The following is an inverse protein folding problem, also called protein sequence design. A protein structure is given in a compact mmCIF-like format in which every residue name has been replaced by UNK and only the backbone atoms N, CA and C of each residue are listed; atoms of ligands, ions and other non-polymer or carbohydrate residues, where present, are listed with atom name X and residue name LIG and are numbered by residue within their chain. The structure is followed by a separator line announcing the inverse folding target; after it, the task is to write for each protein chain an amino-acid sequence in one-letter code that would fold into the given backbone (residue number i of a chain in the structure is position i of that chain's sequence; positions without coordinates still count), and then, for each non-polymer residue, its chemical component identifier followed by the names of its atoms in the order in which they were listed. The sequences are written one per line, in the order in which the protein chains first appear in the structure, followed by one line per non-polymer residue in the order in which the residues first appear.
data_IF_508436127004
#
_entry.id   IF_508436127004
#
_cell.length_a   1.000
_cell.length_b   1.000
_cell.length_c   1.000
_cell.angle_alpha   90.00
_cell.angle_beta   90.00
_cell.angle_gamma   90.00
#
_symmetry.space_group_name_H-M   'P 1'
#
loop_
_entity.id
_entity.type
_entity.pdbx_description
1 polymer ?
#
# COMPACT_ATOMS: atom_id res chain seq x y z
N UNK A 1 -5.03 -20.45 48.85
CA UNK A 1 -5.58 -19.73 47.76
C UNK A 1 -5.74 -18.43 48.16
N UNK A 2 -4.75 -17.16 47.67
CA UNK A 2 -4.99 -15.73 47.97
C UNK A 2 -6.06 -15.00 48.14
N UNK A 3 -6.36 -15.00 48.72
CA UNK A 3 -8.02 -14.04 48.57
C UNK A 3 -7.98 -12.88 47.64
N UNK A 4 -8.12 -12.45 46.49
CA UNK A 4 -7.92 -11.56 45.77
C UNK A 4 -9.14 -10.31 46.25
N UNK A 5 -8.72 -9.78 46.78
CA UNK A 5 -10.04 -8.38 46.85
C UNK A 5 -9.39 -7.64 45.97
N UNK A 6 -10.65 -6.86 45.60
CA UNK A 6 -10.33 -5.86 44.34
C UNK A 6 -10.07 -4.52 45.64
N UNK A 7 -8.90 -3.59 44.69
CA UNK A 7 -8.83 -2.41 45.51
C UNK A 7 -8.48 -1.11 44.35
N UNK A 8 -8.70 -0.05 44.94
CA UNK A 8 -7.61 1.14 44.06
C UNK A 8 -6.85 1.65 44.95
N UNK A 9 -6.08 0.70 46.78
CA UNK A 9 -5.16 1.55 47.34
C UNK A 9 -3.82 1.12 46.09
N UNK A 10 -2.96 2.35 45.97
CA UNK A 10 -1.51 1.92 45.60
C UNK A 10 -0.89 2.53 45.95
N UNK A 11 0.42 2.82 46.39
CA UNK A 11 1.66 3.11 46.79
C UNK A 11 1.58 4.38 45.01
N UNK A 12 1.47 3.97 44.19
CA UNK A 12 1.23 5.03 42.92
C UNK A 12 0.28 6.45 43.09
N UNK A 13 0.76 7.42 43.01
CA UNK A 13 -0.21 8.46 42.43
C UNK A 13 -0.62 8.33 40.88
N UNK A 14 -2.33 8.39 41.32
CA UNK A 14 -3.10 7.93 40.16
C UNK A 14 -3.23 9.23 39.01
N UNK A 15 -2.13 9.66 38.51
CA UNK A 15 -1.68 9.75 37.15
C UNK A 15 -1.59 8.68 36.02
N UNK A 16 -3.07 9.20 35.24
CA UNK A 16 -3.36 8.58 33.90
C UNK A 16 -2.96 9.04 32.44
N UNK A 17 -2.06 8.33 31.90
CA UNK A 17 -1.39 9.01 30.23
C UNK A 17 -2.44 8.77 29.66
N UNK A 18 -3.22 10.36 29.16
CA UNK A 18 -4.26 10.23 28.32
C UNK A 18 -4.09 10.45 27.38
N UNK A 19 -3.25 10.08 26.76
CA UNK A 19 -2.64 9.80 25.19
C UNK A 19 -2.89 8.28 25.10
N UNK A 20 -2.65 7.52 25.79
CA UNK A 20 -2.29 6.45 25.91
C UNK A 20 -3.59 5.56 26.10
N UNK A 21 -4.05 6.50 26.90
CA UNK A 21 -5.64 5.43 26.94
C UNK A 21 -6.32 6.39 26.07
N UNK A 22 -6.26 7.36 25.50
CA UNK A 22 -6.96 7.60 24.84
C UNK A 22 -7.07 6.58 23.07
N UNK A 23 -5.40 6.59 22.41
CA UNK A 23 -5.18 5.73 22.00
C UNK A 23 -6.10 3.94 21.98
N UNK A 24 -5.85 3.65 23.04
CA UNK A 24 -6.61 2.17 23.84
C UNK A 24 -8.10 2.14 23.40
N UNK A 25 -8.59 3.25 23.80
CA UNK A 25 -9.87 3.68 23.36
C UNK A 25 -10.50 3.76 22.68
N UNK A 26 -10.06 4.62 21.81
CA UNK A 26 -10.49 5.33 20.79
C UNK A 26 -9.83 4.82 19.43
N UNK A 27 -9.05 4.02 19.24
CA UNK A 27 -8.61 3.17 18.07
C UNK A 27 -7.59 4.04 17.34
N UNK A 28 -7.01 4.46 17.90
CA UNK A 28 -6.04 5.72 17.29
C UNK A 28 -4.64 4.68 16.96
N UNK A 29 -3.97 5.48 15.64
CA UNK A 29 -2.84 4.69 15.37
C UNK A 29 -1.59 4.70 16.04
N UNK A 30 -0.75 3.62 16.43
CA UNK A 30 0.62 3.77 16.85
C UNK A 30 1.36 4.93 16.92
N UNK A 31 1.13 4.97 14.81
CA UNK A 31 1.96 6.11 14.24
C UNK A 31 1.75 7.21 14.87
N UNK A 32 0.74 7.41 14.93
CA UNK A 32 0.27 9.45 15.48
C UNK A 32 0.83 9.13 16.82
N UNK A 33 1.44 8.69 17.66
CA UNK A 33 1.56 9.31 18.68
C UNK A 33 2.88 9.83 18.96
N UNK A 34 3.14 10.71 19.83
CA UNK A 34 3.97 11.65 19.96
C UNK A 34 4.95 11.05 21.18
N UNK A 35 4.48 10.18 21.80
CA UNK A 35 5.44 9.61 22.50
C UNK A 35 5.38 8.18 22.85
N UNK A 36 5.99 7.43 23.66
CA UNK A 36 5.54 6.54 24.63
C UNK A 36 5.99 6.72 26.48
N UNK A 37 5.08 5.89 26.78
CA UNK A 37 5.11 6.07 28.56
C UNK A 37 5.63 4.81 28.74
N UNK A 38 6.88 4.27 28.91
CA UNK A 38 7.57 3.44 29.46
C UNK A 38 8.73 3.81 30.71
N UNK A 39 8.79 3.63 31.31
CA UNK A 39 9.40 4.05 32.74
C UNK A 39 10.45 4.19 32.99
N UNK A 40 11.18 2.86 32.65
CA UNK A 40 12.36 2.47 32.76
C UNK A 40 13.06 1.44 31.45
N UNK A 41 14.37 0.95 31.23
CA UNK A 41 14.59 -0.20 30.97
C UNK A 41 13.72 -1.55 31.30
N UNK A 42 13.53 -2.04 32.24
CA UNK A 42 12.60 -3.60 32.77
C UNK A 42 11.08 -3.17 31.70
N UNK A 43 10.77 -2.01 31.75
CA UNK A 43 9.18 -1.87 31.29
C UNK A 43 9.52 -1.86 29.61
N UNK A 44 10.65 -1.55 29.43
CA UNK A 44 10.81 -2.10 27.75
C UNK A 44 11.27 -3.14 27.55
N UNK A 45 11.70 -3.97 28.32
CA UNK A 45 11.92 -5.38 28.26
C UNK A 45 10.87 -6.09 28.02
N UNK A 46 9.74 -5.93 28.88
CA UNK A 46 8.83 -6.64 29.42
C UNK A 46 8.08 -5.94 27.80
N UNK A 47 7.51 -4.83 27.40
CA UNK A 47 7.44 -4.32 26.38
C UNK A 47 7.60 -5.47 24.81
N UNK A 48 9.22 -5.40 24.80
CA UNK A 48 9.62 -6.09 23.83
C UNK A 48 9.21 -7.99 24.08
N UNK A 49 9.01 -8.45 25.34
CA UNK A 49 8.65 -9.53 25.12
C UNK A 49 6.88 -10.02 24.67
N UNK A 50 6.35 -8.98 25.39
CA UNK A 50 4.84 -8.96 24.77
C UNK A 50 4.86 -8.80 23.30
N UNK A 51 5.80 -7.63 22.80
CA UNK A 51 6.05 -7.82 21.47
C UNK A 51 6.32 -9.20 20.70
N UNK A 52 6.40 -10.43 21.23
CA UNK A 52 6.95 -11.30 20.73
C UNK A 52 8.54 -12.00 20.78
N UNK A 53 9.06 -11.05 21.36
CA UNK A 53 10.62 -11.45 21.30
C UNK A 53 11.36 -11.26 22.52
N UNK A 54 11.84 -12.77 23.00
CA UNK A 54 12.10 -13.20 23.96
C UNK A 54 14.07 -12.72 24.11
N UNK A 55 14.65 -11.56 24.57
CA UNK A 55 15.75 -10.96 24.62
C UNK A 55 16.82 -12.16 25.22
N UNK A 56 16.36 -13.17 26.11
CA UNK A 56 17.41 -14.03 26.41
C UNK A 56 17.82 -14.50 25.57
N UNK A 57 17.45 -14.76 24.04
CA UNK A 57 17.76 -15.35 22.91
C UNK A 57 18.37 -14.85 21.96
N UNK A 58 19.82 -14.79 21.85
CA UNK A 58 20.41 -13.96 20.81
C UNK A 58 19.68 -13.49 19.14
N UNK A 59 19.05 -14.57 18.76
CA UNK A 59 17.93 -14.26 17.43
C UNK A 59 17.20 -13.75 17.46
N UNK A 60 16.49 -12.97 18.46
CA UNK A 60 15.86 -12.34 19.05
C UNK A 60 16.30 -10.72 18.82
N UNK A 61 17.13 -10.50 19.49
CA UNK A 61 18.57 -9.19 19.78
C UNK A 61 19.25 -9.20 18.24
N UNK A 62 19.47 -9.92 17.28
CA UNK A 62 19.73 -9.89 15.82
C UNK A 62 18.47 -9.57 15.29
N UNK A 63 17.42 -9.96 15.02
CA UNK A 63 16.26 -9.43 14.61
C UNK A 63 15.79 -7.88 14.77
N UNK A 64 15.52 -7.70 15.94
CA UNK A 64 15.62 -6.28 16.41
C UNK A 64 16.77 -5.42 15.86
N UNK A 65 17.78 -5.73 16.00
CA UNK A 65 19.22 -4.71 15.63
C UNK A 65 19.07 -5.08 13.85
N UNK A 66 19.00 -5.98 13.02
CA UNK A 66 18.17 -5.55 11.49
C UNK A 66 17.21 -5.16 10.91
N UNK A 67 16.24 -4.96 11.90
CA UNK A 67 15.39 -4.13 11.97
C UNK A 67 15.05 -2.74 12.33
N UNK A 68 16.34 -2.57 13.29
CA UNK A 68 16.45 -1.14 13.29
C UNK A 68 17.07 -0.88 12.67
N UNK A 69 18.41 -1.42 11.92
CA UNK A 69 19.11 -0.46 10.46
C UNK A 69 18.36 -0.54 9.51
N UNK A 70 17.37 -1.63 9.11
CA UNK A 70 16.33 -1.39 7.91
C UNK A 70 15.53 -0.19 8.12
N UNK A 71 15.12 0.23 9.46
CA UNK A 71 14.27 1.34 9.54
C UNK A 71 14.97 2.63 9.43
N UNK A 72 16.35 2.48 9.77
CA UNK A 72 17.22 3.82 9.65
C UNK A 72 17.64 4.46 7.91
N UNK A 73 17.77 3.14 7.49
CA UNK A 73 18.02 3.27 5.48
C UNK A 73 17.01 3.55 5.04
N UNK A 74 15.68 3.21 5.54
CA UNK A 74 14.49 3.65 5.25
C UNK A 74 14.17 4.95 5.27
N UNK A 75 14.34 5.48 6.38
CA UNK A 75 14.08 7.13 6.75
C UNK A 75 15.08 7.60 6.04
N UNK A 76 16.37 7.46 5.76
CA UNK A 76 17.28 8.05 5.19
C UNK A 76 16.92 7.99 3.48
N UNK A 77 16.97 7.33 2.86
CA UNK A 77 16.94 7.03 1.74
C UNK A 77 14.91 7.77 1.42
N UNK A 78 13.79 7.85 2.31
CA UNK A 78 12.67 7.67 1.79
C UNK A 78 12.45 9.36 2.23
N UNK A 79 12.51 9.63 3.27
CA UNK A 79 12.14 10.98 4.38
C UNK A 79 13.16 12.37 3.96
N UNK A 80 14.51 11.86 4.32
CA UNK A 80 15.77 12.94 4.30
C UNK A 80 16.19 13.52 3.24
N UNK A 81 16.53 14.69 2.88
CA UNK A 81 17.13 15.62 2.01
C UNK A 81 18.62 15.13 1.85
N UNK A 82 19.14 14.87 1.14
CA UNK A 82 21.15 14.76 1.16
C UNK A 82 21.83 15.65 2.18
N UNK A 83 22.27 15.24 3.08
CA UNK A 83 22.77 16.05 4.32
C UNK A 83 21.56 16.45 5.46
N UNK A 84 20.83 15.74 5.64
CA UNK A 84 19.86 15.50 7.11
C UNK A 84 20.41 14.62 7.76
N UNK A 85 20.70 13.26 6.99
CA UNK A 85 21.40 12.29 7.68
C UNK A 85 21.89 12.28 9.14
N UNK A 86 23.07 13.67 9.24
CA UNK A 86 23.73 13.65 9.96
C UNK A 86 22.74 14.56 11.77
N UNK A 87 21.34 14.84 11.06
CA UNK A 87 20.72 15.21 12.35
C UNK A 87 19.85 14.21 13.05
N UNK A 88 20.16 12.73 12.57
CA UNK A 88 19.91 11.81 13.68
C UNK A 88 21.04 11.76 14.60
N UNK A 89 20.74 11.77 16.26
CA UNK A 89 22.04 11.29 17.16
C UNK A 89 22.41 9.90 17.01
N UNK A 90 23.59 10.01 17.25
CA UNK A 90 24.54 8.68 17.20
C UNK A 90 24.33 7.53 17.99
N UNK A 91 23.19 7.96 19.17
CA UNK A 91 22.94 7.02 19.99
C UNK A 91 21.38 6.19 19.59
N UNK A 92 21.08 7.21 18.74
CA UNK A 92 19.31 6.98 17.71
C UNK A 92 20.05 6.20 16.48
N UNK A 93 20.84 6.51 15.73
CA UNK A 93 21.83 5.97 14.76
C UNK A 93 22.54 4.61 14.79
N UNK A 94 23.01 4.59 15.64
CA UNK A 94 23.50 2.92 15.66
C UNK A 94 23.80 3.14 17.46
N UNK A 95 22.73 2.39 18.56
CA UNK A 95 22.74 2.35 19.94
C UNK A 95 23.45 1.05 19.60
N UNK A 96 24.17 0.79 20.98
CA UNK A 96 24.63 -0.07 21.45
C UNK A 96 23.31 -1.67 21.33
N UNK A 97 22.37 -1.25 21.72
CA UNK A 97 21.06 -1.25 22.08
C UNK A 97 19.92 -1.00 21.91
N UNK A 98 19.00 -1.19 20.36
CA UNK A 98 18.00 -0.73 19.53
C UNK A 98 16.26 -0.84 20.92
N UNK A 99 16.53 -1.68 22.29
CA UNK A 99 15.89 -1.47 23.01
C UNK A 99 15.83 -0.63 23.98
N UNK A 100 16.94 0.55 23.83
CA UNK A 100 17.44 1.80 24.58
C UNK A 100 15.88 2.83 23.74
N UNK A 101 16.06 2.82 22.52
CA UNK A 101 15.42 3.55 22.13
C UNK A 101 13.61 3.77 22.48
N UNK A 102 12.98 2.88 22.90
CA UNK A 102 12.22 2.63 23.62
C UNK A 102 12.01 3.02 24.95
N UNK A 103 13.20 3.41 25.51
CA UNK A 103 13.18 4.83 26.66
C UNK A 103 13.63 5.61 26.47
N UNK A 104 13.95 6.22 25.71
CA UNK A 104 14.61 7.30 24.55
C UNK A 104 13.08 8.13 24.43
N UNK A 105 12.22 7.15 23.40
CA UNK A 105 10.71 7.79 22.94
C UNK A 105 9.80 7.92 24.11
N UNK A 106 10.76 7.27 25.32
CA UNK A 106 9.45 7.60 27.15
C UNK A 106 9.81 9.09 27.77
N UNK A 107 10.90 10.07 27.00
CA UNK A 107 11.62 11.04 28.07
C UNK A 107 10.51 12.18 27.64
N UNK A 108 10.64 13.02 28.85
CA UNK A 108 9.80 13.95 29.18
C UNK A 108 10.34 15.33 28.15
N UNK A 109 9.56 16.32 27.62
CA UNK A 109 10.03 16.88 26.57
C UNK A 109 10.80 18.03 26.55
N UNK A 110 11.42 18.45 28.57
CA UNK A 110 12.32 19.35 28.61
C UNK A 110 13.64 18.73 28.64
N UNK A 111 13.64 17.27 28.16
CA UNK A 111 15.43 16.75 28.05
C UNK A 111 15.37 15.88 26.97
N UNK A 112 16.76 16.11 26.36
CA UNK A 112 16.70 15.54 24.66
C UNK A 112 15.70 15.61 24.08
N UNK A 113 14.92 16.08 23.82
CA UNK A 113 13.96 16.42 22.90
C UNK A 113 14.38 15.91 21.31
N UNK A 114 15.57 16.09 20.86
CA UNK A 114 16.29 15.61 19.51
C UNK A 114 16.36 13.43 19.88
N UNK A 115 16.43 13.33 20.51
CA UNK A 115 16.73 11.99 21.04
C UNK A 115 15.84 10.98 21.14
N UNK A 116 14.62 11.55 21.73
CA UNK A 116 13.29 11.18 21.57
C UNK A 116 12.44 11.39 20.66
N UNK A 117 12.78 12.50 20.04
CA UNK A 117 11.91 12.38 18.38
C UNK A 117 11.89 11.40 17.56
N UNK A 118 13.40 11.43 17.68
CA UNK A 118 13.95 10.65 16.50
C UNK A 118 13.92 9.03 16.75
N UNK A 119 13.86 8.36 18.26
CA UNK A 119 13.32 7.73 18.86
C UNK A 119 12.11 6.61 18.17
N UNK A 120 11.15 8.03 18.75
CA UNK A 120 10.07 7.73 18.30
C UNK A 120 9.61 7.64 16.34
N UNK A 121 10.47 8.34 15.65
CA UNK A 121 10.29 7.96 14.12
C UNK A 121 10.75 7.11 13.79
N UNK A 122 12.17 6.05 14.26
CA UNK A 122 12.33 4.98 13.86
C UNK A 122 11.73 3.64 14.65
N UNK A 123 11.18 3.61 15.87
CA UNK A 123 9.91 2.77 16.70
C UNK A 123 9.08 2.39 15.37
N UNK A 124 8.86 3.78 15.14
CA UNK A 124 7.25 3.76 14.35
C UNK A 124 7.48 2.68 12.36
N UNK A 125 8.11 3.09 12.30
CA UNK A 125 8.97 2.45 11.18
C UNK A 125 9.16 1.21 11.58
N UNK A 126 9.95 0.73 12.57
CA UNK A 126 10.40 -0.46 13.19
C UNK A 126 8.88 -1.42 13.34
N UNK A 127 7.98 -0.89 14.13
CA UNK A 127 6.76 -1.42 13.85
C UNK A 127 5.84 -1.83 12.79
N UNK A 128 6.14 -1.08 11.68
CA UNK A 128 5.46 -1.50 10.41
C UNK A 128 6.50 -2.21 9.51
N UNK A 129 7.72 -2.56 10.10
CA UNK A 129 8.60 -3.47 9.93
C UNK A 129 8.27 -4.69 10.26
N UNK A 130 8.12 -4.67 11.55
CA UNK A 130 7.72 -6.04 12.15
C UNK A 130 6.55 -6.92 11.84
N UNK A 131 5.34 -5.65 11.07
CA UNK A 131 4.46 -5.92 11.07
C UNK A 131 4.18 -7.01 9.50
N UNK A 132 5.56 -6.38 8.67
CA UNK A 132 5.34 -7.09 7.56
C UNK A 132 6.21 -8.02 7.74
N UNK A 133 6.91 -8.12 8.47
CA UNK A 133 8.02 -9.49 8.67
C UNK A 133 7.18 -10.71 9.27
N UNK A 134 6.21 -10.63 9.84
CA UNK A 134 4.96 -11.16 10.74
C UNK A 134 3.89 -11.57 10.01
N UNK A 135 3.90 -10.66 9.01
CA UNK A 135 2.28 -11.09 8.11
C UNK A 135 2.33 -12.42 7.30
N UNK A 136 1.47 -13.76 7.62
CA UNK A 136 2.05 -14.77 7.26
C UNK A 136 1.40 -14.82 5.33
N UNK A 137 0.81 -13.73 4.81
CA UNK A 137 0.42 -13.83 3.44
C UNK A 137 1.63 -13.20 2.51
N UNK A 138 2.21 -12.04 2.95
CA UNK A 138 3.55 -11.48 2.53
C UNK A 138 4.83 -12.69 2.22
N UNK A 139 4.58 -13.71 3.57
CA UNK A 139 5.80 -14.94 3.45
C UNK A 139 5.74 -15.55 2.16
N UNK A 140 4.01 -15.98 1.66
CA UNK A 140 3.90 -16.73 0.93
C UNK A 140 3.63 -16.33 -0.36
N UNK A 141 4.03 -14.85 -0.49
CA UNK A 141 3.09 -13.90 -1.84
C UNK A 141 3.78 -14.43 -2.94
N UNK A 142 4.90 -15.24 -3.05
CA UNK A 142 5.31 -15.85 -4.34
C UNK A 142 4.46 -17.27 -4.79
N UNK A 143 4.21 -17.79 -3.89
CA UNK A 143 3.12 -18.67 -4.25
C UNK A 143 1.40 -18.21 -4.79
N UNK A 144 1.44 -17.58 -3.60
CA UNK A 144 0.07 -16.52 -4.12
C UNK A 144 0.02 -16.02 -5.23
N UNK A 145 0.70 -14.95 -5.74
CA UNK A 145 1.09 -14.69 -7.31
C UNK A 145 0.98 -15.72 -8.26
N UNK A 146 1.33 -16.87 -8.27
CA UNK A 146 1.63 -17.96 -9.14
C UNK A 146 0.51 -18.66 -9.25
N UNK A 147 -0.29 -18.77 -8.07
CA UNK A 147 -1.09 -18.79 -8.52
C UNK A 147 -2.42 -18.21 -9.37
N UNK A 148 -2.63 -16.98 -9.11
CA UNK A 148 -3.49 -15.72 -8.79
C UNK A 148 -2.97 -15.79 -10.62
N UNK A 149 -1.81 -15.87 -11.13
CA UNK A 149 -1.25 -15.40 -12.56
C UNK A 149 -1.79 -16.52 -13.71
N UNK A 150 -1.61 -17.46 -13.19
CA UNK A 150 -1.61 -19.17 -13.53
C UNK A 150 -3.71 -18.94 -13.83
N UNK A 151 -4.34 -18.61 -13.31
CA UNK A 151 -5.61 -18.26 -14.00
C UNK A 151 -5.90 -17.13 -14.96
N UNK A 152 -5.39 -15.76 -14.68
CA UNK A 152 -4.84 -15.25 -15.60
C UNK A 152 -4.58 -15.48 -17.42
N UNK A 153 -3.34 -16.61 -17.17
CA UNK A 153 -2.47 -16.49 -18.41
C UNK A 153 -3.03 -18.03 -18.77
N UNK A 154 -4.71 -18.51 -18.44
CA UNK A 154 -5.85 -18.85 -19.11
C UNK A 154 -6.67 -18.47 -20.17
N UNK A 155 -6.60 -17.47 -20.08
CA UNK A 155 -7.60 -16.36 -20.71
C UNK A 155 -6.99 -14.59 -21.40
N UNK A 156 -5.57 -14.89 -21.06
CA UNK A 156 -4.40 -13.97 -21.43
C UNK A 156 -3.20 -14.63 -22.28
N UNK A 157 -3.61 -14.75 -23.80
CA UNK A 157 -2.40 -14.85 -24.56
C UNK A 157 -1.95 -13.74 -25.21
N UNK A 158 -0.51 -14.71 -26.14
CA UNK A 158 0.88 -13.43 -26.35
C UNK A 158 0.40 -14.38 -28.18
N UNK A 159 0.50 -13.69 -29.00
CA UNK A 159 0.54 -13.97 -30.17
C UNK A 159 2.52 -14.07 -30.53
N UNK A 160 2.44 -14.61 -31.74
CA UNK A 160 4.14 -14.89 -32.33
C UNK A 160 4.40 -13.72 -31.97
N UNK A 161 4.40 -12.27 -32.74
CA UNK A 161 4.06 -10.57 -32.27
C UNK A 161 4.89 -10.08 -30.98
N UNK A 162 4.11 -10.69 -30.24
CA UNK A 162 4.41 -9.86 -28.71
C UNK A 162 2.90 -9.25 -28.22
N UNK A 163 1.77 -9.59 -29.49
CA UNK A 163 0.79 -8.65 -28.92
C UNK A 163 -0.56 -9.54 -27.91
N UNK A 164 -0.57 -8.63 -26.87
CA UNK A 164 -1.70 -9.71 -25.92
C UNK A 164 -3.06 -9.68 -26.83
N UNK A 165 -3.65 -10.61 -25.76
CA UNK A 165 -5.56 -10.44 -26.04
C UNK A 165 -5.93 -11.02 -24.95
N UNK A 166 -7.04 -11.17 -24.68
CA UNK A 166 -8.09 -11.41 -23.59
C UNK A 166 -9.17 -12.04 -24.40
N UNK A 167 -9.00 -13.37 -24.12
CA UNK A 167 -10.17 -14.32 -24.93
C UNK A 167 -10.53 -15.78 -23.68
N UNK A 168 -11.68 -16.07 -23.80
CA UNK A 168 -12.73 -16.92 -23.19
C UNK A 168 -13.08 -18.32 -24.06
N UNK A 169 -12.38 -18.15 -25.70
CA UNK A 169 -12.86 -19.05 -26.62
C UNK A 169 -13.90 -18.92 -27.26
N UNK A 170 -14.84 -17.86 -27.02
CA UNK A 170 -16.08 -17.28 -27.29
C UNK A 170 -15.54 -15.51 -28.28
N UNK A 171 -15.12 -14.86 -27.62
CA UNK A 171 -14.88 -13.08 -27.13
C UNK A 171 -12.84 -13.42 -27.46
N UNK A 172 -12.71 -12.46 -28.35
CA UNK A 172 -11.18 -12.09 -28.24
C UNK A 172 -10.63 -10.66 -28.74
N UNK A 173 -10.51 -10.47 -27.49
CA UNK A 173 -10.17 -9.09 -27.11
C UNK A 173 -8.68 -8.27 -27.46
N UNK A 174 -8.64 -7.66 -28.08
CA UNK A 174 -6.77 -7.15 -27.97
C UNK A 174 -6.68 -6.30 -27.06
N UNK A 175 -5.18 -6.78 -26.44
CA UNK A 175 -4.67 -5.87 -25.67
C UNK A 175 -3.51 -5.10 -25.44
N UNK A 176 -3.80 -3.25 -25.45
CA UNK A 176 -2.82 -2.16 -25.75
C UNK A 176 -1.83 -2.78 -24.89
N UNK A 177 -1.84 -2.80 -23.64
CA UNK A 177 -1.17 -2.70 -22.68
C UNK A 177 -1.29 -4.15 -21.38
N UNK A 178 -0.24 -4.61 -21.14
CA UNK A 178 -0.15 -5.83 -20.13
C UNK A 178 0.28 -5.18 -18.68
N UNK A 179 0.55 -4.92 -18.03
CA UNK A 179 1.32 -4.68 -16.63
C UNK A 179 0.57 -5.82 -15.35
N UNK A 180 1.75 -6.56 -15.10
CA UNK A 180 1.43 -7.23 -13.74
C UNK A 180 2.39 -6.49 -13.31
N UNK A 181 1.56 -6.51 -12.28
CA UNK A 181 2.34 -5.59 -10.68
C UNK A 181 3.02 -6.74 -10.17
N UNK A 182 4.50 -6.60 -10.47
CA UNK A 182 4.91 -8.18 -10.44
C UNK A 182 5.25 -8.32 -8.55
N UNK A 183 5.37 -7.31 -8.23
CA UNK A 183 5.66 -6.84 -6.73
C UNK A 183 5.95 -5.30 -6.42
N UNK A 184 5.42 -5.14 -5.55
CA UNK A 184 5.39 -3.81 -4.85
C UNK A 184 6.58 -3.97 -3.62
N UNK A 185 8.13 -3.43 -4.34
CA UNK A 185 9.11 -3.71 -3.29
C UNK A 185 9.01 -3.74 -1.88
N UNK A 186 9.58 -4.36 -1.27
CA UNK A 186 9.29 -4.33 0.47
C UNK A 186 9.04 -2.74 1.09
N UNK A 187 9.77 -1.66 0.40
CA UNK A 187 9.98 -0.49 0.57
C UNK A 187 8.72 0.51 0.38
N UNK A 188 7.76 0.27 -0.60
CA UNK A 188 6.73 0.74 -1.02
C UNK A 188 5.16 0.05 0.03
N UNK A 189 5.69 -1.04 0.12
CA UNK A 189 4.61 -1.53 1.38
C UNK A 189 4.98 -0.89 2.45
N UNK A 190 5.76 -0.92 2.75
CA UNK A 190 6.28 0.14 3.94
C UNK A 190 5.66 1.46 3.74
N UNK A 191 6.13 2.36 2.80
CA UNK A 191 5.36 3.00 2.51
C UNK A 191 4.00 3.38 2.77
N UNK A 192 3.07 2.49 2.55
CA UNK A 192 1.95 2.05 1.98
C UNK A 192 1.20 1.98 3.75
N UNK A 193 1.43 1.45 4.49
CA UNK A 193 1.34 1.18 6.06
C UNK A 193 1.57 2.46 6.92
N UNK A 194 3.03 2.93 6.66
CA UNK A 194 2.84 4.31 7.03
C UNK A 194 2.09 5.50 6.89
N UNK A 195 1.42 5.57 5.46
CA UNK A 195 0.21 6.37 4.75
C UNK A 195 -1.31 6.47 5.65
N UNK A 196 -1.49 5.02 6.63
CA UNK A 196 -2.76 4.76 6.54
C UNK A 196 -3.21 4.26 8.47
N UNK A 197 -4.15 5.18 8.20
CA UNK A 197 -4.64 5.03 10.05
C UNK A 197 -4.39 3.82 10.76
N UNK A 198 -5.13 3.08 10.08
CA UNK A 198 -5.27 1.63 10.49
C UNK A 198 -4.16 0.44 9.74
N UNK A 199 -2.84 -0.24 10.55
CA UNK A 199 -2.57 -1.71 10.38
C UNK A 199 -3.90 -2.42 9.90
N UNK A 200 -4.34 -2.57 8.89
CA UNK A 200 -5.40 -3.41 8.36
C UNK A 200 -4.30 -4.11 7.93
N UNK A 201 -4.54 -5.77 8.09
CA UNK A 201 -3.71 -6.38 6.95
C UNK A 201 -4.73 -6.60 5.64
N UNK A 202 -5.75 -5.96 5.73
CA UNK A 202 -6.03 -5.92 4.15
C UNK A 202 -5.70 -4.48 3.50
N UNK A 203 -4.92 -3.77 4.10
CA UNK A 203 -4.04 -3.07 3.35
C UNK A 203 -2.71 -3.27 2.60
N UNK A 204 -2.42 -4.89 2.55
CA UNK A 204 -1.71 -5.35 1.83
C UNK A 204 -1.92 -6.08 0.50
N UNK A 205 -2.98 -6.37 0.61
CA UNK A 205 -3.54 -7.00 -0.87
C UNK A 205 -3.29 -6.14 -2.20
N UNK A 206 -3.30 -4.85 -1.85
CA UNK A 206 -2.98 -3.63 -3.08
C UNK A 206 -1.36 -4.17 -4.16
N UNK A 207 -1.24 -5.49 -3.50
CA UNK A 207 0.39 -5.67 -3.49
C UNK A 207 0.35 -6.62 -5.09
N UNK A 208 -1.11 -7.44 -5.56
CA UNK A 208 -1.18 -8.28 -6.43
C UNK A 208 -2.03 -7.69 -7.43
N UNK A 209 -1.93 -7.62 -8.64
CA UNK A 209 -3.02 -6.76 -9.29
C UNK A 209 -2.40 -6.96 -10.65
N UNK A 210 -3.25 -6.52 -11.69
CA UNK A 210 -2.92 -6.90 -12.95
C UNK A 210 -3.99 -5.66 -13.66
N UNK A 211 -3.16 -4.68 -14.45
CA UNK A 211 -3.70 -3.77 -15.81
C UNK A 211 -3.77 -4.44 -16.87
N UNK A 212 -5.15 -4.10 -17.08
CA UNK A 212 -5.42 -4.47 -19.11
C UNK A 212 -5.95 -3.54 -19.42
N UNK A 213 -5.23 -2.95 -20.76
CA UNK A 213 -5.44 -1.89 -21.35
C UNK A 213 -5.78 -2.45 -22.57
N UNK A 214 -7.23 -1.72 -22.78
CA UNK A 214 -8.06 -1.83 -23.91
C UNK A 214 -7.83 -0.67 -25.22
N UNK A 215 -8.75 -0.80 -26.80
CA UNK A 215 -8.36 0.64 -27.12
C UNK A 215 -9.51 1.67 -26.82
N UNK A 216 -10.81 1.05 -26.23
CA UNK A 216 -12.11 1.63 -26.16
C UNK A 216 -12.70 1.12 -24.71
N UNK A 217 -13.73 1.98 -24.55
CA UNK A 217 -14.24 1.70 -23.05
C UNK A 217 -15.43 0.61 -23.06
N UNK A 218 -15.81 0.52 -24.36
CA UNK A 218 -17.12 -0.35 -24.92
C UNK A 218 -15.71 -1.92 -24.97
N UNK A 219 -14.81 -2.08 -25.41
CA UNK A 219 -14.01 -3.57 -25.13
C UNK A 219 -13.62 -3.55 -23.66
N UNK A 220 -13.40 -2.29 -23.09
CA UNK A 220 -13.59 -2.57 -20.83
C UNK A 220 -14.53 -3.28 -20.59
N UNK A 221 -15.91 -3.24 -21.03
CA UNK A 221 -17.25 -3.83 -20.33
C UNK A 221 -17.14 -4.87 -21.01
N UNK A 222 -16.74 -5.53 -22.67
CA UNK A 222 -16.67 -6.72 -23.20
C UNK A 222 -15.36 -7.37 -22.28
N UNK A 223 -14.33 -7.34 -21.73
CA UNK A 223 -13.91 -7.53 -21.19
C UNK A 223 -14.08 -7.82 -19.39
N UNK A 224 -14.97 -7.38 -18.88
CA UNK A 224 -15.61 -7.46 -17.94
C UNK A 224 -16.20 -8.66 -18.12
N UNK A 225 -17.44 -8.71 -18.82
CA UNK A 225 -17.82 -9.93 -19.40
C UNK A 225 -17.39 -10.83 -19.69
N UNK A 226 -16.47 -11.41 -20.29
CA UNK A 226 -15.20 -12.50 -20.57
C UNK A 226 -14.52 -12.40 -19.52
N UNK A 227 -14.28 -12.13 -17.98
CA UNK A 227 -13.29 -12.48 -16.88
C UNK A 227 -14.97 -13.49 -16.32
N UNK A 228 -15.88 -12.35 -16.46
CA UNK A 228 -16.97 -13.34 -15.64
C UNK A 228 -17.30 -14.63 -16.69
N UNK A 229 -17.39 -14.68 -17.46
CA UNK A 229 -17.61 -15.85 -18.26
C UNK A 229 -16.76 -17.08 -17.85
N UNK A 230 -15.57 -16.59 -18.00
CA UNK A 230 -14.16 -17.65 -17.90
C UNK A 230 -14.06 -17.68 -16.17
N UNK A 231 -14.97 -17.21 -15.44
CA UNK A 231 -15.50 -17.73 -14.14
C UNK A 231 -14.04 -16.80 -12.88
N UNK A 232 -13.24 -16.28 -13.71
CA UNK A 232 -12.18 -15.10 -13.14
C UNK A 232 -12.91 -14.02 -12.01
N UNK A 233 -13.93 -13.72 -12.68
CA UNK A 233 -14.50 -12.15 -11.93
C UNK A 233 -16.09 -12.95 -11.61
N UNK A 234 -16.29 -13.98 -10.38
CA UNK A 234 -17.47 -14.44 -9.48
C UNK A 234 -17.98 -13.26 -8.58
N UNK A 235 -19.13 -13.09 -8.67
CA UNK A 235 -19.77 -11.97 -8.09
C UNK A 235 -19.54 -12.39 -6.50
N UNK A 236 -19.89 -13.46 -6.17
CA UNK A 236 -19.51 -14.18 -5.04
C UNK A 236 -18.47 -13.54 -3.90
N UNK A 237 -17.21 -13.62 -5.21
CA UNK A 237 -16.04 -13.01 -4.50
C UNK A 237 -15.27 -11.54 -4.52
N UNK A 238 -16.23 -10.85 -5.22
CA UNK A 238 -15.92 -9.41 -5.73
C UNK A 238 -16.18 -8.47 -4.12
N UNK A 239 -14.80 -8.35 -3.91
CA UNK A 239 -15.16 -6.61 -3.04
C UNK A 239 -16.19 -5.99 -3.41
N UNK A 240 -16.78 -5.86 -2.91
CA UNK A 240 -17.94 -4.54 -3.53
C UNK A 240 -17.72 -3.23 -2.47
N UNK A 241 -17.02 -3.13 -1.51
CA UNK A 241 -16.56 -1.81 -0.99
C UNK A 241 -15.10 -1.53 -1.87
N UNK A 242 -14.66 -2.49 -2.34
CA UNK A 242 -13.14 -1.90 -3.03
C UNK A 242 -12.96 -1.98 -4.57
N UNK A 243 -14.69 -2.01 -5.07
CA UNK A 243 -14.58 -2.24 -6.29
C UNK A 243 -14.99 -0.34 -7.04
N UNK A 244 -14.65 -0.03 -8.10
CA UNK A 244 -14.84 1.33 -8.56
C UNK A 244 -14.60 1.49 -10.02
N UNK A 245 -15.69 2.14 -10.23
CA UNK A 245 -15.67 2.73 -11.72
C UNK A 245 -15.93 4.17 -12.05
N UNK A 246 -14.65 4.43 -12.68
CA UNK A 246 -13.90 5.97 -12.42
C UNK A 246 -14.18 6.47 -13.93
N UNK A 247 -13.93 5.40 -15.32
CA UNK A 247 -13.76 4.75 -16.27
C UNK A 247 -15.55 5.38 -17.26
N UNK A 248 -16.48 4.58 -17.07
CA UNK A 248 -17.67 3.77 -17.77
C UNK A 248 -19.00 4.52 -17.00
N UNK A 249 -19.65 5.11 -17.51
CA UNK A 249 -21.29 5.40 -17.41
C UNK A 249 -22.03 4.38 -17.87
N UNK A 250 -22.34 3.09 -16.76
CA UNK A 250 -22.66 1.83 -17.01
C UNK A 250 -23.99 2.89 -17.43
N UNK A 251 -25.14 3.08 -17.31
CA UNK A 251 -26.49 3.42 -18.00
C UNK A 251 -25.99 4.14 -19.56
N UNK A 252 -25.53 5.03 -19.61
CA UNK A 252 -24.92 5.21 -21.21
C UNK A 252 -24.75 4.73 -21.85
N UNK A 253 -23.53 3.31 -21.89
CA UNK A 253 -23.23 2.31 -21.99
C UNK A 253 -24.33 1.43 -22.80
N UNK A 254 -24.82 1.20 -21.45
CA UNK A 254 -26.45 0.45 -21.44
C UNK A 254 -26.77 0.74 -23.11
N UNK A 255 -27.25 2.08 -23.14
CA UNK A 255 -28.05 2.62 -24.48
C UNK A 255 -27.86 2.76 -25.47
N UNK A 256 -26.02 2.91 -25.55
CA UNK A 256 -25.66 3.13 -26.94
C UNK A 256 -25.00 1.09 -27.26
N UNK A 257 -24.68 0.61 -25.99
CA UNK A 257 -24.64 -0.71 -26.28
C UNK A 257 -26.09 -1.47 -27.51
N UNK A 258 -27.25 -1.07 -26.81
CA UNK A 258 -28.40 -1.56 -27.15
C UNK A 258 -28.59 -1.20 -28.48
N UNK A 259 -28.25 0.21 -28.85
CA UNK A 259 -28.35 0.89 -29.93
C UNK A 259 -27.64 0.03 -31.37
N UNK A 260 -26.07 -0.49 -31.07
CA UNK A 260 -25.10 -0.83 -31.92
C UNK A 260 -25.18 -2.80 -31.65
N UNK A 261 -25.95 -3.40 -31.02
CA UNK A 261 -26.01 -4.57 -30.71
C UNK A 261 -25.97 -5.58 -31.77
N UNK A 262 -27.21 -5.27 -32.95
CA UNK A 262 -27.02 -6.12 -34.39
C UNK A 262 -26.35 -5.71 -35.15
N UNK A 263 -25.69 -4.47 -35.24
CA UNK A 263 -24.37 -4.25 -35.91
C UNK A 263 -23.27 -4.84 -35.34
N UNK A 264 -22.92 -4.95 -34.00
CA UNK A 264 -22.07 -6.02 -33.58
C UNK A 264 -22.04 -7.63 -33.72
N UNK A 265 -23.21 -7.83 -33.66
CA UNK A 265 -23.53 -9.15 -34.12
C UNK A 265 -23.33 -9.90 -35.48
N UNK A 266 -23.37 -8.97 -36.42
CA UNK A 266 -23.16 -8.94 -38.19
C UNK A 266 -22.08 -8.83 -38.42
N UNK A 267 -20.86 -8.47 -37.31
CA UNK A 267 -19.57 -8.37 -38.18
C UNK A 267 -18.52 -9.36 -37.75
N UNK A 268 -18.30 -9.84 -39.55
CA UNK A 268 -17.42 -11.09 -39.18
C UNK A 268 -16.30 -11.15 -38.51
N UNK A 269 -15.44 -9.49 -38.83
CA UNK A 269 -14.16 -9.34 -37.65
C UNK A 269 -14.36 -8.48 -37.12
N UNK A 270 -13.10 -8.06 -36.53
CA UNK A 270 -13.19 -7.39 -35.23
C UNK A 270 -13.28 -5.97 -35.79
N UNK A 271 -14.57 -5.80 -34.82
CA UNK A 271 -15.31 -4.20 -35.66
C UNK A 271 -14.97 -2.79 -34.84
N UNK A 272 -13.77 -2.83 -34.74
CA UNK A 272 -12.79 -1.34 -34.32
C UNK A 272 -13.50 -0.45 -34.57
N UNK A 273 -14.00 0.23 -35.51
CA UNK A 273 -14.18 1.19 -36.52
C UNK A 273 -15.48 1.74 -35.41
N UNK A 274 -16.47 0.32 -35.31
CA UNK A 274 -17.85 0.41 -34.48
C UNK A 274 -17.15 0.72 -32.92
N UNK A 275 -16.39 0.27 -32.85
CA UNK A 275 -16.20 0.46 -31.44
C UNK A 275 -15.75 1.89 -30.79
N UNK A 276 -14.95 2.04 -32.25
CA UNK A 276 -14.56 3.80 -31.54
C UNK A 276 -15.74 4.65 -31.87
N UNK A 277 -16.76 4.23 -32.83
CA UNK A 277 -17.57 4.70 -33.01
C UNK A 277 -18.76 5.52 -31.73
N UNK A 278 -18.78 4.31 -31.29
CA UNK A 278 -19.99 3.88 -30.03
C UNK A 278 -19.28 4.88 -28.74
N UNK A 279 -17.82 4.42 -28.53
CA UNK A 279 -17.09 4.91 -27.76
C UNK A 279 -17.17 6.66 -27.71
N UNK A 280 -16.88 7.32 -29.09
CA UNK A 280 -17.16 8.86 -29.51
C UNK A 280 -18.67 9.22 -28.70
N UNK A 281 -19.57 8.66 -28.89
CA UNK A 281 -21.11 8.91 -29.00
C UNK A 281 -21.24 8.56 -27.24
N UNK A 282 -20.87 7.46 -26.63
CA UNK A 282 -20.52 7.25 -25.06
C UNK A 282 -19.84 9.04 -24.30
N UNK A 283 -18.76 9.30 -24.91
CA UNK A 283 -18.14 10.34 -24.06
C UNK A 283 -19.18 11.45 -24.26
N UNK A 284 -19.99 11.51 -25.60
CA UNK A 284 -20.66 13.31 -25.87
C UNK A 284 -22.00 13.14 -24.92
N UNK A 285 -22.61 11.47 -24.11
CA UNK A 285 -23.53 11.58 -23.18
C UNK A 285 -23.51 11.08 -21.97
N UNK A 286 -21.53 10.63 -21.82
CA UNK A 286 -21.65 10.03 -20.84
C UNK A 286 -21.26 10.92 -19.20
N UNK A 287 -22.37 11.07 -18.11
CA UNK A 287 -21.64 11.81 -16.89
C UNK A 287 -20.71 11.36 -15.81
N UNK A 288 -19.83 12.32 -15.73
CA UNK A 288 -18.67 12.59 -14.76
C UNK A 288 -18.74 11.35 -13.58
N UNK A 289 -17.76 10.30 -13.71
CA UNK A 289 -17.85 9.49 -12.52
C UNK A 289 -17.40 9.95 -11.50
N UNK A 290 -17.45 10.32 -10.16
CA UNK A 290 -17.30 10.79 -8.87
C UNK A 290 -16.63 10.24 -7.96
N UNK A 291 -16.74 9.00 -8.17
CA UNK A 291 -16.42 7.90 -6.71
C UNK A 291 -14.88 7.75 -6.80
N UNK A 292 -14.39 8.71 -6.22
CA UNK A 292 -12.80 8.88 -6.05
C UNK A 292 -13.02 8.60 -4.31
N UNK A 293 -12.95 7.44 -3.67
CA UNK A 293 -12.31 7.48 -2.06
C UNK A 293 -11.45 7.58 -1.80
N UNK A 294 -10.27 7.97 -3.21
CA UNK A 294 -8.63 8.55 -2.49
C UNK A 294 -8.59 9.58 -2.80
N UNK A 295 -8.35 10.14 -1.50
CA UNK A 295 -7.52 12.00 -1.48
C UNK A 295 -6.29 11.78 -2.47
N UNK A 296 -5.62 10.99 -2.49
CA UNK A 296 -4.38 11.37 -3.61
C UNK A 296 -4.13 10.80 -4.99
N UNK A 297 -5.70 10.44 -5.38
CA UNK A 297 -5.85 9.83 -7.31
C UNK A 297 -5.99 11.72 -7.42
N UNK A 298 -5.48 11.73 -8.77
CA UNK A 298 -5.56 12.61 -9.35
C UNK A 298 -7.26 12.84 -10.04
N UNK A 299 -7.61 13.67 -10.11
CA UNK A 299 -9.03 14.18 -11.01
C UNK A 299 -8.95 13.32 -12.59
N UNK A 300 -7.93 13.46 -12.82
CA UNK A 300 -7.39 12.60 -14.31
C UNK A 300 -7.58 11.41 -14.37
N UNK A 301 -7.29 10.43 -13.17
CA UNK A 301 -7.45 8.78 -13.32
C UNK A 301 -8.51 8.30 -13.33
N UNK A 302 -9.05 7.64 -14.39
CA UNK A 302 -10.63 6.83 -15.04
C UNK A 302 -10.14 5.62 -15.46
N UNK A 303 -10.48 4.75 -14.55
CA UNK A 303 -10.23 2.95 -14.83
C UNK A 303 -11.56 2.29 -14.31
N UNK A 304 -12.03 0.77 -14.83
CA UNK A 304 -12.67 0.18 -13.73
C UNK A 304 -11.79 -0.64 -12.59
N UNK A 305 -11.34 -0.95 -11.78
CA UNK A 305 -10.92 -1.42 -10.60
C UNK A 305 -12.02 -2.59 -9.86
N UNK A 306 -11.69 -3.71 -10.16
CA UNK A 306 -12.23 -5.12 -8.95
C UNK A 306 -11.44 -5.52 -8.76
N UNK A 307 -11.53 -5.63 -6.90
CA UNK A 307 -11.12 -6.58 -6.40
C UNK A 307 -11.37 -7.74 -5.92
N UNK A 308 -10.87 -8.75 -6.06
CA UNK A 308 -11.45 -10.69 -6.34
C UNK A 308 -10.51 -11.43 -5.34
N UNK A 309 -11.86 -12.14 -4.44
CA UNK A 309 -10.73 -13.24 -3.76
C UNK A 309 -10.69 -14.46 -4.36
N UNK A 310 -9.52 -14.83 -4.28
CA UNK A 310 -9.26 -16.19 -4.57
C UNK A 310 -8.32 -16.85 -3.55
N UNK A 311 -9.09 -18.29 -3.65
CA UNK A 311 -8.84 -19.41 -2.54
C UNK A 311 -7.27 -19.96 -3.14
N UNK A 312 -6.06 -19.71 -2.68
CA UNK A 312 -5.09 -19.67 -2.66
C UNK A 312 -4.70 -21.37 -1.61
N UNK A 313 -4.22 -22.19 -2.58
CA UNK A 313 -3.32 -23.06 -1.51
C UNK A 313 -1.81 -22.97 -1.65
N UNK A 314 -1.59 -23.60 -0.19
CA UNK A 314 -0.21 -23.71 0.41
C UNK A 314 0.10 -25.15 0.54
N UNK A 315 0.65 -25.55 -0.04
CA UNK A 315 1.56 -26.82 0.14
C UNK A 315 2.11 -27.49 1.70
N UNK A 316 1.60 -28.35 2.15
CA UNK A 316 1.86 -28.98 3.65
C UNK A 316 3.12 -28.05 4.02
N UNK A 317 4.25 -28.51 3.77
CA UNK A 317 5.71 -28.17 3.55
C UNK A 317 6.44 -26.33 3.72
N UNK A 318 5.08 -25.81 3.12
CA UNK A 318 4.77 -24.13 2.60
C UNK A 318 3.72 -23.74 4.26
N UNK A 319 2.98 -24.55 4.41
CA UNK A 319 1.92 -24.54 5.19
C UNK A 319 2.28 -24.21 7.32
N UNK A 320 1.17 -24.72 7.92
CA UNK A 320 1.97 -24.43 9.54
C UNK A 320 2.97 -25.85 9.68
N UNK A 321 3.27 -25.78 10.76
CA UNK A 321 4.38 -27.06 10.98
C UNK A 321 3.22 -28.66 11.95
N UNK A 322 1.96 -27.53 12.48
CA UNK A 322 0.86 -28.26 12.94
C UNK A 322 0.53 -29.31 11.72
N UNK A 323 0.58 -28.89 10.41
CA UNK A 323 -0.22 -29.31 8.86
C UNK A 323 1.28 -30.18 8.10
N UNK A 324 2.03 -30.30 9.18
CA UNK A 324 3.32 -31.27 8.37
C UNK A 324 2.47 -32.59 8.45
N UNK A 325 2.49 -33.52 7.44
CA UNK A 325 1.99 -35.13 7.19
C UNK A 325 0.69 -35.12 7.17
N UNK A 326 0.37 -33.89 7.08
CA UNK A 326 -1.62 -34.02 6.25
C UNK A 326 -1.30 -33.87 4.80
N UNK A 327 -2.66 -34.97 4.10
CA UNK A 327 -2.96 -34.53 2.42
C UNK A 327 -2.88 -33.37 2.51
N UNK A 328 -3.73 -32.75 2.90
CA UNK A 328 -4.72 -31.37 2.95
C UNK A 328 -3.90 -29.91 2.22
N UNK A 329 -3.68 -29.38 1.33
CA UNK A 329 -3.20 -28.17 1.48
C UNK A 329 -3.73 -26.86 2.12
N UNK A 330 -3.21 -26.25 3.01
CA UNK A 330 -3.82 -24.98 4.05
C UNK A 330 -4.39 -23.95 2.89
N UNK A 331 -5.38 -23.74 2.88
CA UNK A 331 -6.40 -22.95 2.15
C UNK A 331 -6.58 -21.29 2.82
N UNK A 332 -6.59 -20.53 2.21
CA UNK A 332 -6.86 -18.79 2.68
C UNK A 332 -7.28 -18.25 1.55
N UNK A 333 -8.17 -17.28 1.68
CA UNK A 333 -8.67 -15.91 0.78
C UNK A 333 -7.48 -15.19 0.72
N UNK A 334 -7.22 -14.89 -0.61
CA UNK A 334 -6.26 -13.49 -0.93
C UNK A 334 -7.27 -12.84 -1.91
N UNK A 335 -7.26 -11.69 -1.36
CA UNK A 335 -7.80 -10.18 -2.45
C UNK A 335 -6.76 -9.80 -3.46
N UNK A 336 -6.92 -10.02 -4.86
CA UNK A 336 -6.00 -9.13 -6.33
C UNK A 336 -7.14 -8.68 -6.72
N UNK A 337 -6.33 -7.41 -6.98
CA UNK A 337 -6.48 -6.17 -7.99
C UNK A 337 -6.62 -6.09 -9.69
N UNK A 338 -7.55 -6.46 -9.84
CA UNK A 338 -8.03 -6.40 -11.78
C UNK A 338 -8.52 -4.97 -12.35
N UNK A 339 -7.44 -4.43 -12.89
CA UNK A 339 -7.67 -2.69 -13.49
C UNK A 339 -7.78 -2.64 -14.46
N UNK A 340 -8.78 -2.36 -15.48
CA UNK A 340 -9.09 -2.31 -17.02
C UNK A 340 -9.00 -0.42 -17.13
N UNK A 341 -8.73 -0.26 -18.11
CA UNK A 341 -8.25 0.97 -18.72
C UNK A 341 -8.61 1.33 -20.29
N UNK A 342 -8.77 2.51 -20.72
CA UNK A 342 -8.78 2.62 -22.15
C UNK A 342 -7.39 3.11 -22.30
N UNK A 343 -6.77 2.86 -24.02
CA UNK A 343 -5.73 3.43 -24.43
C UNK A 343 -5.37 5.02 -23.89
N UNK A 344 -6.20 5.61 -23.93
CA UNK A 344 -6.56 7.52 -23.38
C UNK A 344 -6.81 7.45 -22.06
N UNK A 345 -7.50 6.67 -20.95
CA UNK A 345 -7.12 7.13 -19.88
C UNK A 345 -5.65 6.86 -19.09
N UNK A 346 -5.54 5.53 -20.32
CA UNK A 346 -3.89 4.82 -20.00
C UNK A 346 -2.51 5.67 -19.97
N UNK A 347 -2.77 6.66 -21.04
CA UNK A 347 -1.88 7.70 -21.70
C UNK A 347 -1.56 8.46 -20.71
N UNK A 348 -2.93 9.09 -19.70
CA UNK A 348 -2.87 10.61 -19.35
C UNK A 348 -2.09 10.20 -17.75
N UNK A 349 -2.82 8.39 -17.57
CA UNK A 349 -1.98 8.52 -16.03
C UNK A 349 -0.49 8.39 -16.24
N UNK A 350 0.28 7.90 -17.06
CA UNK A 350 1.47 8.38 -17.42
C UNK A 350 1.97 9.54 -17.71
N UNK A 351 1.42 10.85 -18.60
CA UNK A 351 1.45 12.14 -18.67
C UNK A 351 0.74 12.80 -18.04
N UNK A 352 1.11 13.60 -16.80
CA UNK A 352 0.29 14.66 -16.06
C UNK A 352 0.56 15.34 -14.99
N UNK A 353 0.13 16.30 -14.21
CA UNK A 353 0.16 16.32 -12.53
C UNK A 353 -0.12 15.47 -11.97
N UNK A 354 -1.26 14.18 -12.28
CA UNK A 354 -1.57 13.16 -11.69
C UNK A 354 -0.90 11.77 -11.94
N UNK A 355 0.33 12.00 -12.35
CA UNK A 355 1.23 11.26 -12.98
C UNK A 355 1.88 10.61 -11.78
N UNK A 356 2.28 9.20 -12.01
CA UNK A 356 2.85 8.23 -11.02
C UNK A 356 3.99 8.66 -9.90
N UNK A 357 4.41 9.60 -10.66
CA UNK A 357 6.11 9.93 -9.87
C UNK A 357 5.40 11.59 -8.82
N UNK A 358 4.20 11.97 -9.22
CA UNK A 358 3.60 13.02 -8.44
C UNK A 358 2.67 12.57 -7.52
N UNK A 359 1.93 11.22 -7.81
CA UNK A 359 1.55 10.65 -6.48
C UNK A 359 2.33 10.13 -5.86
N UNK A 360 3.36 9.14 -6.06
CA UNK A 360 4.44 8.71 -5.15
C UNK A 360 4.93 9.86 -3.98
N UNK A 361 5.24 10.94 -4.87
CA UNK A 361 5.43 12.56 -3.79
C UNK A 361 4.46 12.24 -2.85
N UNK A 362 3.30 12.56 -2.81
CA UNK A 362 2.36 12.62 -2.13
C UNK A 362 1.96 11.77 -0.88
N UNK A 363 2.68 10.42 -1.25
CA UNK A 363 1.99 9.37 -0.08
C UNK A 363 3.86 9.20 0.46
N UNK A 364 4.65 9.90 -0.20
CA UNK A 364 6.11 10.09 0.69
C UNK A 364 5.70 10.88 1.88
N UNK A 365 5.16 11.97 1.47
CA UNK A 365 4.78 13.31 2.47
C UNK A 365 4.02 13.11 3.24
N UNK A 366 2.38 12.34 3.20
CA UNK A 366 1.78 11.90 4.28
C UNK A 366 2.59 11.15 5.33
N UNK A 367 3.28 9.63 4.78
CA UNK A 367 3.95 9.10 5.51
C UNK A 367 4.78 9.51 6.05
N UNK A 368 5.77 10.49 5.83
CA UNK A 368 6.63 11.62 6.43
C UNK A 368 6.18 12.30 7.16
N UNK A 369 4.93 13.00 7.27
CA UNK A 369 4.24 14.15 7.97
C UNK A 369 3.66 12.72 9.48
N UNK A 370 3.31 11.62 9.08
CA UNK A 370 3.28 10.80 10.26
C UNK A 370 3.94 10.46 11.14
N UNK A 371 5.03 10.13 10.53
CA UNK A 371 5.92 9.30 11.57
C UNK A 371 6.78 10.36 11.62
N UNK A 372 7.25 11.33 11.68
CA UNK A 372 8.07 12.54 12.22
C UNK A 372 7.06 13.26 13.03
N UNK A 373 5.84 13.37 12.62
CA UNK A 373 4.99 14.32 13.51
C UNK A 373 5.41 15.67 13.22
N UNK A 374 4.39 16.70 13.69
CA UNK A 374 4.84 18.20 13.42
C UNK A 374 6.25 18.57 14.27
N UNK A 375 6.05 17.96 15.48
CA UNK A 375 7.49 18.60 16.06
C UNK A 375 8.81 18.70 15.87
N UNK A 376 8.81 16.79 14.81
CA UNK A 376 10.20 16.67 14.61
C UNK A 376 10.78 17.32 13.10
N UNK A 377 9.07 17.61 12.60
CA UNK A 377 9.46 18.46 11.17
C UNK A 377 9.57 19.17 11.35
N UNK A 378 9.12 20.59 12.54
CA UNK A 378 9.36 22.13 12.74
C UNK A 378 10.80 21.83 13.15
N UNK A 379 11.30 20.71 14.00
CA UNK A 379 12.96 20.53 14.18
C UNK A 379 13.47 20.48 13.20
N UNK A 380 13.66 19.86 12.34
CA UNK A 380 14.50 19.41 11.13
C UNK A 380 14.31 20.65 10.53
N UNK A 381 12.93 21.28 9.85
CA UNK A 381 13.33 23.00 9.04
C UNK A 381 13.97 23.84 9.43
N UNK A 382 14.10 23.89 10.98
CA UNK A 382 14.95 25.08 12.06
C UNK A 382 16.34 24.48 11.83
N UNK A 383 16.49 23.27 11.16
CA UNK A 383 18.43 22.66 11.89
C UNK A 383 19.18 22.35 10.57
N UNK A 384 17.95 21.97 8.81
CA UNK A 384 18.58 22.45 8.39
C UNK A 384 19.32 23.54 7.37
N UNK A 385 20.11 23.34 6.73
CA UNK A 385 20.79 24.56 6.16
C UNK A 385 20.25 25.03 4.93
N UNK A 386 19.89 25.86 4.47
CA UNK A 386 19.24 26.48 3.15
C UNK A 386 19.49 25.83 1.95
N UNK A 387 18.80 25.04 1.47
CA UNK A 387 18.92 24.66 -0.16
C UNK A 387 19.91 25.70 -0.80
N UNK A 388 20.88 25.10 -1.33
CA UNK A 388 21.62 25.86 -1.88
C UNK A 388 21.28 26.44 -3.23
N UNK A 389 20.23 27.96 -3.45
CA UNK A 389 19.96 28.57 -4.29
C UNK A 389 20.53 27.71 -5.79
N UNK A 390 19.96 27.23 -6.61
CA UNK A 390 20.66 27.04 -7.91
C UNK A 390 21.27 27.94 -8.69
N UNK A 391 22.45 27.87 -8.56
CA UNK A 391 23.26 29.16 -8.99
C UNK A 391 22.81 29.56 -10.90
N UNK A 392 21.72 29.46 -11.56
CA UNK A 392 21.16 30.20 -12.72
C UNK A 392 20.60 30.92 -12.16
N UNK A 393 20.43 31.60 -11.86
CA UNK A 393 19.66 33.07 -11.55
C UNK A 393 20.63 34.41 -10.60
N UNK A 394 21.64 33.96 -10.44
CA UNK A 394 23.05 35.25 -9.89
C UNK A 394 23.83 35.73 -10.95
N UNK A 395 23.64 35.16 -12.22
CA UNK A 395 24.76 35.98 -13.34
C UNK A 395 23.39 37.22 -14.25
N UNK A 396 22.32 38.01 -13.61
CA UNK A 396 22.58 38.87 -14.37
C UNK A 396 21.91 40.14 -13.37
N UNK A 397 23.62 40.78 -13.38
CA UNK A 397 23.72 42.13 -12.85
C UNK A 397 23.59 43.06 -14.38
N UNK A 398 23.48 43.92 -14.55
CA UNK A 398 23.68 44.71 -15.78
C UNK A 398 24.87 44.92 -16.13
N UNK A 399 25.74 45.21 -16.92
CA UNK A 399 26.91 46.12 -17.70
C UNK A 399 26.82 46.86 -18.92
N UNK A 400 26.34 47.78 -18.69
CA UNK A 400 26.50 48.52 -19.67
C UNK A 400 25.19 49.48 -19.90
#
# INVERSE_FOLDING_TARGET
MSEFRPTLESKRKFSLNWGYLGAMASGRSAIDLGSLALRNLHDAREFVREYGYDLNQPVARDIIRNCHSEAVDFIRSTFLQPGQEKLIPRDVYAPDDPVQLLVYASHHAQHNCEQRMWSCAILKVMHAIFYIDNNLELRHFNTIRDQVFATLDEVIHEDDTGHYFLSDGELCLPLHHLERKRNKGRNSILLKLLQKAAYLAQDIYDHLGVRLVFGTRFECLLALETLQRAHILSITNIESNRTRNTLLDLEAAKEIFVKYRLMLERSHDYPTELLQRMDAELLAVAKRQTRADNPHSGDDFSSIQVTVRKMIHLQAEQGYPETAGQEYDVGFFFDYELQLMDKESHQRSMSGPSSHEAYKRRQVETARLRVFGRELSDWIAAHSSPAPVPESLAQLSPTA
#
